data_IF_526905280530
#
_entry.id   IF_526905280530
#
_cell.length_a   1.000
_cell.length_b   1.000
_cell.length_c   1.000
_cell.angle_alpha   90.00
_cell.angle_beta   90.00
_cell.angle_gamma   90.00
#
_symmetry.space_group_name_H-M   'P 1'
#
loop_
_entity.id
_entity.type
_entity.pdbx_description
1 polymer ?
#
# COMPACT_ATOMS: atom_id res chain seq x y z
N UNK A 1 4.74 -4.86 2.38
CA UNK A 1 4.81 -6.08 1.98
C UNK A 1 5.74 -6.90 1.63
N UNK A 2 5.97 -6.51 0.40
CA UNK A 2 6.57 -7.63 -0.82
C UNK A 2 7.55 -7.09 -1.03
N UNK A 3 8.13 -6.04 -0.49
CA UNK A 3 9.54 -5.58 0.03
C UNK A 3 10.48 -6.06 0.65
N UNK A 4 9.46 -6.59 1.66
CA UNK A 4 10.28 -7.26 2.91
C UNK A 4 10.44 -8.75 2.20
N UNK A 5 9.55 -9.08 1.81
CA UNK A 5 9.61 -10.81 0.72
C UNK A 5 11.07 -10.68 -0.24
N UNK A 6 11.05 -9.71 -1.10
CA UNK A 6 12.02 -9.56 -2.29
C UNK A 6 13.51 -9.60 -1.06
N UNK A 7 13.88 -8.71 0.43
CA UNK A 7 14.69 -8.53 0.27
C UNK A 7 15.13 -9.81 1.48
N UNK A 8 14.60 -10.72 1.87
CA UNK A 8 14.70 -11.85 2.42
C UNK A 8 14.72 -12.79 1.69
N UNK A 9 14.56 -13.20 0.57
CA UNK A 9 13.83 -14.45 -0.30
C UNK A 9 15.06 -15.24 -1.27
N UNK A 10 16.38 -14.04 -1.08
CA UNK A 10 17.88 -14.84 -1.24
C UNK A 10 18.26 -15.58 0.06
N UNK A 11 18.01 -15.33 0.98
CA UNK A 11 18.57 -16.24 2.27
C UNK A 11 17.78 -17.38 2.10
N UNK A 12 16.36 -16.84 2.38
CA UNK A 12 15.27 -17.68 2.96
C UNK A 12 14.54 -18.19 1.96
N UNK A 13 14.05 -18.19 0.96
CA UNK A 13 13.08 -18.16 -0.24
C UNK A 13 12.24 -17.80 0.10
N UNK A 14 11.05 -17.49 -0.65
CA UNK A 14 9.83 -17.08 -0.51
C UNK A 14 8.93 -18.17 -0.03
N UNK A 15 8.62 -19.09 0.20
CA UNK A 15 7.80 -19.97 0.42
C UNK A 15 7.69 -20.07 2.48
N UNK A 16 9.08 -19.74 2.93
CA UNK A 16 9.15 -19.71 4.53
C UNK A 16 9.05 -18.34 4.87
N UNK A 17 8.68 -17.36 4.32
CA UNK A 17 8.58 -16.03 4.67
C UNK A 17 7.29 -16.07 4.37
N UNK A 18 6.43 -16.54 3.10
CA UNK A 18 4.73 -16.52 3.29
C UNK A 18 4.55 -17.33 4.25
N UNK A 19 4.69 -18.10 4.83
CA UNK A 19 4.46 -18.81 5.82
C UNK A 19 4.20 -18.48 7.31
N UNK A 20 5.53 -17.66 7.59
CA UNK A 20 5.27 -16.53 8.47
C UNK A 20 4.56 -15.20 8.21
N UNK A 21 4.14 -15.14 7.31
CA UNK A 21 3.16 -14.08 6.62
C UNK A 21 1.87 -13.87 6.50
N UNK A 22 1.15 -15.14 7.32
CA UNK A 22 0.18 -15.88 6.54
C UNK A 22 -0.41 -15.67 4.96
N UNK A 23 0.44 -15.41 3.97
CA UNK A 23 -0.11 -15.19 2.39
C UNK A 23 0.74 -16.37 1.95
N UNK A 24 -0.36 -16.64 0.52
CA UNK A 24 -0.33 -17.65 -0.31
C UNK A 24 1.31 -17.06 -1.21
N UNK A 25 2.11 -17.92 -0.95
CA UNK A 25 3.15 -17.81 -2.62
C UNK A 25 2.49 -17.34 -3.77
N UNK A 26 1.48 -17.58 -4.74
CA UNK A 26 0.67 -16.95 -5.72
C UNK A 26 0.35 -15.62 -5.14
N UNK A 27 0.10 -15.24 -3.72
CA UNK A 27 -0.23 -13.39 -3.78
C UNK A 27 1.01 -13.01 -3.89
N UNK A 28 2.25 -13.53 -3.80
CA UNK A 28 3.65 -12.87 -4.03
C UNK A 28 3.59 -12.57 -5.58
N UNK A 29 3.75 -14.15 -6.29
CA UNK A 29 3.91 -13.66 -7.30
C UNK A 29 2.98 -12.90 -8.12
N UNK A 30 1.71 -12.63 -8.15
CA UNK A 30 0.63 -12.25 -8.60
C UNK A 30 1.40 -10.38 -8.28
N UNK A 31 1.78 -10.32 -7.52
CA UNK A 31 1.90 -8.89 -7.43
C UNK A 31 3.47 -8.19 -7.97
N UNK A 32 4.45 -9.54 -7.68
CA UNK A 32 5.68 -8.97 -8.70
C UNK A 32 5.11 -8.73 -10.10
N UNK A 33 4.12 -9.86 -10.29
CA UNK A 33 4.20 -9.32 -11.81
C UNK A 33 3.59 -8.31 -12.40
N UNK A 34 2.76 -7.89 -10.96
CA UNK A 34 2.08 -6.80 -11.16
C UNK A 34 3.00 -5.18 -11.22
N UNK A 35 4.08 -5.82 -10.37
CA UNK A 35 4.93 -4.49 -10.51
C UNK A 35 5.94 -4.48 -11.86
N UNK A 36 6.19 -5.81 -12.51
CA UNK A 36 6.97 -5.42 -13.69
C UNK A 36 6.09 -5.48 -15.01
N UNK A 37 5.24 -5.44 -14.92
CA UNK A 37 3.76 -4.84 -15.85
C UNK A 37 2.63 -4.59 -15.19
N UNK A 38 2.94 -2.81 -15.72
CA UNK A 38 1.73 -1.98 -15.23
C UNK A 38 0.81 -2.24 -16.21
N UNK A 39 0.75 -2.86 -17.25
CA UNK A 39 -0.58 -3.40 -17.77
C UNK A 39 -1.07 -4.52 -17.32
N UNK A 40 -0.79 -5.44 -16.61
CA UNK A 40 -1.34 -6.48 -15.51
C UNK A 40 -2.37 -5.95 -14.64
N UNK A 41 -1.73 -4.48 -14.74
CA UNK A 41 -2.48 -4.15 -13.30
C UNK A 41 -4.44 -3.94 -13.93
N UNK A 42 -5.21 -4.29 -13.03
CA UNK A 42 -6.20 -3.80 -13.32
C UNK A 42 -6.47 -2.18 -13.79
N UNK A 43 -7.81 -2.37 -14.16
CA UNK A 43 -7.94 -0.68 -15.34
C UNK A 43 -8.22 0.27 -13.66
N UNK A 44 -8.98 -0.14 -13.03
CA UNK A 44 -9.04 0.55 -11.31
C UNK A 44 -7.68 1.15 -10.76
N UNK A 45 -6.81 0.01 -10.32
CA UNK A 45 -5.80 -0.42 -10.17
C UNK A 45 -4.49 1.16 -11.08
N UNK A 46 -4.67 0.80 -11.71
CA UNK A 46 -4.02 1.96 -12.91
C UNK A 46 -4.48 3.25 -12.77
N UNK A 47 -6.15 3.64 -12.66
CA UNK A 47 -6.73 4.78 -11.88
C UNK A 47 -6.22 5.30 -10.75
N UNK A 48 -6.42 4.19 -9.72
CA UNK A 48 -5.69 4.71 -8.75
C UNK A 48 -4.25 5.25 -8.55
N UNK A 49 -3.79 4.72 -9.14
CA UNK A 49 -2.54 5.15 -9.34
C UNK A 49 -1.94 6.62 -10.06
N UNK A 50 -2.58 6.79 -10.62
CA UNK A 50 -2.71 8.11 -11.34
C UNK A 50 -3.44 9.04 -11.00
N UNK A 51 -4.66 8.64 -10.28
CA UNK A 51 -5.27 9.70 -8.72
C UNK A 51 -4.72 10.03 -7.89
N UNK A 52 -3.68 8.90 -7.58
CA UNK A 52 -3.14 8.96 -6.13
C UNK A 52 -1.53 9.59 -6.44
N UNK A 53 -1.37 10.02 -7.45
CA UNK A 53 -0.25 11.48 -7.85
C UNK A 53 -1.08 12.81 -7.88
N UNK A 54 -2.30 12.86 -7.54
CA UNK A 54 -3.02 14.39 -7.46
C UNK A 54 -3.93 14.37 -5.89
N UNK A 55 -3.45 13.20 -5.00
CA UNK A 55 -4.56 13.46 -3.82
C UNK A 55 -3.50 14.42 -2.91
N UNK A 56 -3.44 15.52 -2.76
CA UNK A 56 -3.56 16.45 -1.42
C UNK A 56 -4.12 15.98 -0.39
N UNK A 57 -3.44 15.15 0.84
CA UNK A 57 -3.95 15.14 1.83
C UNK A 57 -4.08 16.54 2.58
N UNK A 58 -5.72 17.37 2.85
CA UNK A 58 -5.23 18.51 3.46
C UNK A 58 -5.14 17.92 5.18
N UNK A 59 -3.87 17.85 5.55
CA UNK A 59 -3.89 17.54 6.86
C UNK A 59 -4.85 18.87 8.03
N UNK A 60 -5.71 18.28 8.46
CA UNK A 60 -6.67 19.36 9.12
C UNK A 60 -6.02 18.80 10.62
N UNK A 61 -5.10 20.22 10.72
CA UNK A 61 -5.05 20.56 12.25
C UNK A 61 -6.27 20.63 13.08
N UNK A 62 -6.13 19.69 13.90
CA UNK A 62 -7.24 19.06 15.07
C UNK A 62 -7.23 21.11 15.89
N UNK A 63 -6.86 22.22 15.75
CA UNK A 63 -6.21 22.64 16.44
C UNK A 63 -7.90 24.03 16.72
N UNK A 64 -8.62 24.18 15.50
CA UNK A 64 -10.13 24.59 15.91
C UNK A 64 -11.14 24.36 16.26
N UNK A 65 -10.63 23.35 17.35
CA UNK A 65 -11.71 23.37 18.17
C UNK A 65 -12.41 23.66 19.34
N UNK A 66 -11.77 25.24 19.66
CA UNK A 66 -11.66 25.50 21.03
C UNK A 66 -12.42 27.10 21.04
N UNK A 67 -12.38 27.43 19.47
CA UNK A 67 -13.16 28.83 19.51
C UNK A 67 -14.64 29.48 19.29
N UNK A 68 -15.56 28.17 19.91
CA UNK A 68 -17.05 28.63 19.73
C UNK A 68 -17.71 27.92 21.00
N UNK A 69 -17.28 28.49 21.80
CA UNK A 69 -18.20 28.03 23.23
C UNK A 69 -17.81 29.77 24.48
N UNK A 70 -18.04 30.24 24.14
CA UNK A 70 -18.63 31.26 25.24
C UNK A 70 -19.66 33.05 24.60
N UNK A 71 -20.63 32.54 24.47
CA UNK A 71 -21.71 33.97 24.42
C UNK A 71 -22.01 34.17 25.92
N UNK A 72 -21.33 35.55 26.46
CA UNK A 72 -22.19 36.10 27.26
C UNK A 72 -23.87 36.16 27.17
#
# INVERSE_FOLDING_TARGET
MISFIDEHRSVFGVEPICRLLPIAPSTYYENVAKRLDVDRLSVRARSDIALGCGIRVHRADDSDMMARTIPN
#
